data_IF_522898347313
#
_entry.id   IF_522898347313
#
_cell.length_a   1.000
_cell.length_b   1.000
_cell.length_c   1.000
_cell.angle_alpha   90.00
_cell.angle_beta   90.00
_cell.angle_gamma   90.00
#
_symmetry.space_group_name_H-M   'P 1'
#
loop_
_entity.id
_entity.type
_entity.pdbx_description
1 polymer ?
#
# COMPACT_ATOMS: atom_id res chain seq x y z
N UNK A 1 6.49 -18.77 15.50
CA UNK A 1 8.29 -18.32 15.12
C UNK A 1 8.92 -17.70 13.97
N UNK A 2 8.30 -18.25 12.72
CA UNK A 2 8.96 -18.08 11.59
C UNK A 2 8.76 -16.58 11.39
N UNK A 3 7.74 -15.70 11.82
CA UNK A 3 7.78 -14.03 11.65
C UNK A 3 8.43 -13.10 12.19
N UNK A 4 8.19 -13.88 13.63
CA UNK A 4 9.55 -13.14 14.75
C UNK A 4 11.56 -13.69 14.76
N UNK A 5 11.74 -14.43 13.81
CA UNK A 5 12.96 -15.55 14.07
C UNK A 5 13.55 -15.04 13.03
N UNK A 6 14.28 -13.67 13.04
CA UNK A 6 15.40 -13.47 11.86
C UNK A 6 16.52 -14.36 10.82
N UNK A 7 15.91 -14.30 10.08
CA UNK A 7 17.00 -15.46 9.26
C UNK A 7 18.50 -14.64 8.91
N UNK A 8 18.89 -14.89 9.54
CA UNK A 8 20.67 -13.94 9.01
C UNK A 8 21.74 -14.80 7.93
N UNK A 9 21.24 -16.11 7.78
CA UNK A 9 21.83 -16.67 6.96
C UNK A 9 21.96 -15.97 5.35
N UNK A 10 23.51 -16.15 5.60
CA UNK A 10 23.91 -15.36 4.10
C UNK A 10 23.63 -13.88 4.41
N UNK A 11 23.27 -13.24 5.34
CA UNK A 11 23.56 -11.62 4.76
C UNK A 11 25.07 -11.23 4.86
N UNK A 12 24.82 -10.47 3.73
CA UNK A 12 26.33 -9.70 3.73
C UNK A 12 25.75 -8.49 3.74
N UNK A 13 26.76 -7.29 3.75
CA UNK A 13 26.90 -6.20 3.77
C UNK A 13 26.19 -5.28 2.83
N UNK A 14 26.25 -5.85 1.21
CA UNK A 14 25.36 -5.41 0.47
C UNK A 14 23.97 -5.44 0.52
N UNK A 15 23.42 -6.80 0.94
CA UNK A 15 22.25 -7.22 1.17
C UNK A 15 21.86 -6.84 2.66
N UNK A 16 22.29 -6.54 3.16
CA UNK A 16 21.63 -6.00 4.30
C UNK A 16 21.28 -4.55 3.84
N UNK A 17 22.21 -3.70 3.12
CA UNK A 17 21.83 -2.15 2.71
C UNK A 17 20.41 -2.28 2.02
N UNK A 18 20.31 -3.05 1.21
CA UNK A 18 18.95 -3.31 0.23
C UNK A 18 17.81 -3.41 1.07
N UNK A 19 17.93 -4.18 1.91
CA UNK A 19 16.73 -4.81 3.16
C UNK A 19 16.46 -3.48 3.57
N UNK A 20 17.59 -2.68 4.57
CA UNK A 20 17.47 -1.13 4.64
C UNK A 20 16.64 -0.55 3.83
N UNK A 21 17.01 -0.27 2.42
CA UNK A 21 16.70 0.29 1.75
C UNK A 21 15.06 0.83 1.62
N UNK A 22 14.64 -1.10 0.83
CA UNK A 22 13.39 -1.58 0.55
C UNK A 22 12.57 -1.71 2.25
N UNK A 23 13.05 -1.22 3.24
CA UNK A 23 11.85 -1.39 4.16
C UNK A 23 11.72 0.37 4.18
N UNK A 24 12.96 1.25 3.72
CA UNK A 24 12.83 3.05 4.05
C UNK A 24 11.50 3.34 3.12
N UNK A 25 11.56 2.45 2.09
CA UNK A 25 10.85 3.11 0.96
C UNK A 25 9.59 2.31 1.38
N UNK A 26 9.29 1.29 1.67
CA UNK A 26 7.72 0.85 2.69
C UNK A 26 7.45 1.81 3.82
N UNK A 27 8.23 2.13 4.48
CA UNK A 27 8.04 3.51 5.56
C UNK A 27 7.78 4.85 5.06
N UNK A 28 7.86 4.88 4.25
CA UNK A 28 8.07 6.60 3.03
C UNK A 28 6.56 6.30 2.17
N UNK A 29 6.46 4.87 1.90
CA UNK A 29 4.83 4.61 1.44
C UNK A 29 4.07 4.59 2.30
N UNK A 30 4.19 3.99 3.07
CA UNK A 30 2.98 3.75 4.45
C UNK A 30 2.65 5.05 5.56
N UNK A 31 3.28 5.86 5.46
CA UNK A 31 3.67 6.95 6.21
C UNK A 31 3.19 8.48 5.24
N UNK A 32 2.98 7.97 3.78
CA UNK A 32 2.75 9.17 2.29
C UNK A 32 3.98 10.17 2.43
N UNK A 33 4.79 9.70 3.03
CA UNK A 33 6.33 11.11 2.89
C UNK A 33 6.45 11.28 1.73
N UNK A 34 6.81 12.17 1.06
CA UNK A 34 7.56 12.50 -0.24
C UNK A 34 6.32 12.70 -1.16
N UNK A 35 4.99 12.09 -0.56
CA UNK A 35 3.70 12.13 -1.89
C UNK A 35 3.10 13.64 -1.89
N UNK A 36 3.50 14.87 -1.15
CA UNK A 36 2.68 16.13 -1.21
C UNK A 36 1.37 15.84 0.00
N UNK A 37 1.50 15.00 0.30
CA UNK A 37 0.03 14.62 1.17
C UNK A 37 -0.32 15.34 2.32
N UNK A 38 1.08 14.98 3.56
CA UNK A 38 1.31 15.72 4.63
C UNK A 38 1.23 16.94 4.60
N UNK A 39 1.82 17.45 3.40
CA UNK A 39 2.10 19.17 2.86
C UNK A 39 0.61 19.53 3.18
N UNK A 40 0.27 18.87 2.06
CA UNK A 40 -1.27 19.32 1.83
C UNK A 40 -2.30 19.49 3.11
N UNK A 41 -2.16 18.58 3.93
CA UNK A 41 -2.78 18.45 5.21
C UNK A 41 -2.20 18.98 6.11
N UNK A 42 -0.94 19.26 6.53
CA UNK A 42 -0.45 20.74 7.13
C UNK A 42 -1.01 21.98 6.71
N UNK A 43 -1.55 22.22 5.58
CA UNK A 43 -1.74 23.42 5.12
C UNK A 43 -3.42 23.42 5.45
N UNK A 44 -4.18 22.18 6.10
CA UNK A 44 -5.43 22.76 6.61
C UNK A 44 -5.51 22.30 8.44
N UNK A 45 -4.29 21.85 8.57
CA UNK A 45 -3.93 21.97 10.48
C UNK A 45 -4.17 23.59 10.88
N UNK A 46 -5.56 23.55 11.90
CA UNK A 46 -5.61 25.11 12.48
C UNK A 46 -4.19 25.29 13.43
N UNK A 47 -4.09 26.57 14.02
CA UNK A 47 -2.81 26.61 14.35
C UNK A 47 -2.45 26.32 15.90
N UNK A 48 -3.52 25.74 17.08
CA UNK A 48 -3.69 25.19 18.10
C UNK A 48 -3.26 23.71 18.28
N UNK A 49 -3.56 22.80 17.10
CA UNK A 49 -2.95 22.18 17.20
C UNK A 49 -1.39 21.78 17.22
N UNK A 50 -0.77 20.41 18.34
CA UNK A 50 0.35 19.99 18.73
C UNK A 50 0.75 19.27 17.42
N UNK A 51 1.67 19.66 16.03
CA UNK A 51 1.78 18.43 14.99
C UNK A 51 3.00 17.26 16.21
N UNK A 52 3.78 18.21 16.72
CA UNK A 52 4.30 16.55 17.55
C UNK A 52 3.43 15.34 17.77
N UNK A 53 2.75 15.81 18.62
CA UNK A 53 2.10 14.79 18.95
C UNK A 53 0.92 13.89 18.37
N UNK A 54 0.38 14.74 17.03
CA UNK A 54 0.24 14.18 16.07
C UNK A 54 0.79 13.51 14.92
N UNK A 55 1.17 14.08 15.02
CA UNK A 55 3.22 13.03 14.18
C UNK A 55 3.38 11.57 15.42
N UNK A 56 3.50 12.25 16.42
CA UNK A 56 3.79 10.19 17.39
C UNK A 56 2.74 9.28 17.17
N UNK A 57 1.32 10.10 17.32
CA UNK A 57 0.31 9.06 17.45
C UNK A 57 0.05 8.48 15.84
N UNK A 58 0.70 9.17 14.69
CA UNK A 58 0.44 8.32 13.76
C UNK A 58 1.46 7.26 13.45
N UNK A 59 2.75 7.81 13.67
CA UNK A 59 3.84 6.67 13.90
C UNK A 59 3.28 5.50 14.75
N UNK A 60 3.42 6.02 15.64
CA UNK A 60 2.42 5.05 17.19
C UNK A 60 1.76 3.58 16.01
N UNK A 61 0.58 4.19 15.65
CA UNK A 61 -0.85 3.91 14.96
C UNK A 61 0.02 2.80 13.86
N UNK A 62 0.77 3.20 13.14
CA UNK A 62 1.21 2.88 11.77
C UNK A 62 1.91 1.55 11.94
N UNK A 63 3.21 1.67 12.93
CA UNK A 63 4.03 0.61 13.43
C UNK A 63 2.82 -0.30 14.01
N UNK A 64 1.92 -0.08 14.89
CA UNK A 64 1.35 -0.43 15.55
C UNK A 64 0.27 -1.86 14.81
N UNK A 65 -0.08 -1.10 14.33
CA UNK A 65 -0.92 -1.91 13.11
C UNK A 65 -0.42 -2.74 12.21
N UNK A 66 0.91 -2.57 11.61
CA UNK A 66 2.06 -2.92 10.56
C UNK A 66 2.38 -4.48 11.32
N UNK A 67 2.28 -3.95 12.30
CA UNK A 67 2.67 -5.24 13.20
C UNK A 67 2.16 -6.41 13.53
N UNK A 68 1.05 -6.24 14.10
CA UNK A 68 -0.12 -7.13 14.36
C UNK A 68 -0.68 -7.56 13.21
N UNK A 69 -1.20 -6.85 12.22
CA UNK A 69 -1.05 -7.48 10.62
C UNK A 69 -0.45 -8.26 10.39
N UNK A 70 1.03 -7.78 10.25
CA UNK A 70 2.22 -9.50 9.98
C UNK A 70 1.97 -10.39 10.62
N UNK A 71 1.87 -10.50 11.98
CA UNK A 71 1.76 -11.27 13.26
C UNK A 71 0.39 -12.15 12.87
N UNK A 72 -0.97 -11.93 12.45
CA UNK A 72 -1.61 -12.30 12.09
C UNK A 72 -1.99 -13.07 11.04
N UNK A 73 -1.59 -12.24 9.64
CA UNK A 73 -1.68 -12.67 8.31
C UNK A 73 -0.40 -13.57 8.13
N UNK A 74 0.72 -13.65 8.31
CA UNK A 74 1.93 -14.43 7.97
C UNK A 74 1.81 -15.78 8.32
N UNK A 75 1.57 -15.98 10.13
CA UNK A 75 0.97 -17.18 10.35
C UNK A 75 0.23 -17.99 10.09
N UNK A 76 -0.73 -17.25 9.83
CA UNK A 76 -2.07 -17.57 8.97
C UNK A 76 -1.81 -18.56 7.89
N UNK A 77 -1.74 -17.71 6.62
CA UNK A 77 -1.40 -17.95 5.58
C UNK A 77 -0.11 -19.12 5.25
N UNK A 78 1.05 -19.04 6.43
CA UNK A 78 2.05 -20.05 6.54
C UNK A 78 1.35 -21.29 6.59
N UNK A 79 0.29 -21.14 7.66
CA UNK A 79 -0.17 -22.76 8.07
C UNK A 79 -1.24 -23.32 6.94
N UNK A 80 -2.12 -22.71 6.15
CA UNK A 80 -3.08 -23.09 5.40
C UNK A 80 -2.38 -23.33 4.05
N UNK A 81 -1.49 -22.51 3.33
CA UNK A 81 -1.40 -22.48 2.13
C UNK A 81 0.82 -22.71 1.70
N UNK A 82 0.93 -23.05 3.10
CA UNK A 82 2.71 -23.05 2.73
C UNK A 82 3.60 -21.44 2.42
N UNK A 83 5.15 -22.14 2.42
CA UNK A 83 5.97 -20.73 1.89
C UNK A 83 4.85 -20.70 0.39
N UNK A 84 4.96 -21.35 -0.76
CA UNK A 84 4.30 -21.09 -2.21
C UNK A 84 3.17 -19.98 -1.63
N UNK A 85 1.82 -19.80 -0.82
CA UNK A 85 0.96 -18.79 -0.58
C UNK A 85 1.72 -17.51 -0.22
N UNK A 86 2.66 -17.40 0.66
CA UNK A 86 3.60 -16.06 0.95
C UNK A 86 3.56 -15.22 -0.04
N UNK A 87 3.39 -15.49 -1.47
CA UNK A 87 3.63 -14.46 -2.59
C UNK A 87 3.15 -12.90 -1.83
N UNK A 88 4.00 -11.99 -2.22
CA UNK A 88 3.91 -10.55 -2.29
C UNK A 88 2.55 -9.88 -2.80
N UNK A 89 1.89 -8.90 -2.46
CA UNK A 89 0.92 -7.88 -3.10
C UNK A 89 -0.41 -8.71 -3.47
N UNK A 90 -0.88 -8.28 -4.68
CA UNK A 90 -2.20 -8.57 -4.41
C UNK A 90 -2.95 -10.34 -4.47
N UNK A 91 -1.78 -11.17 -4.78
CA UNK A 91 -2.04 -12.34 -4.04
C UNK A 91 -2.57 -13.04 -2.90
N UNK A 92 -1.59 -12.17 -1.97
CA UNK A 92 -1.56 -12.67 -0.85
C UNK A 92 -2.48 -12.33 -0.21
N UNK A 93 -3.68 -11.00 -0.52
CA UNK A 93 -4.85 -10.02 -0.38
C UNK A 93 -5.88 -11.30 -0.85
N UNK A 94 -5.80 -11.53 -2.12
CA UNK A 94 -6.70 -12.04 -2.55
C UNK A 94 -7.02 -13.22 -3.08
N UNK A 95 -6.17 -13.95 -3.03
CA UNK A 95 -6.06 -15.50 -3.16
C UNK A 95 -6.02 -16.17 -2.11
N UNK A 96 -4.48 -15.74 -1.29
CA UNK A 96 -3.94 -16.38 -0.24
C UNK A 96 -5.17 -16.46 1.03
N UNK A 97 -5.49 -14.91 1.07
CA UNK A 97 -6.32 -14.74 2.71
C UNK A 97 -7.01 -15.81 2.35
N UNK A 98 -8.44 -15.37 1.08
CA UNK A 98 -9.51 -15.59 0.96
C UNK A 98 -9.65 -17.05 1.18
N UNK A 99 -8.61 -18.46 1.06
CA UNK A 99 -8.58 -19.31 1.01
C UNK A 99 -8.24 -20.01 2.47
N UNK A 100 -7.64 -18.89 3.31
CA UNK A 100 -7.58 -19.06 4.81
C UNK A 100 -8.50 -18.83 5.50
N UNK A 101 -9.74 -18.18 5.00
CA UNK A 101 -10.93 -17.62 5.32
C UNK A 101 -11.87 -18.64 4.96
N UNK A 102 -11.62 -19.63 4.28
CA UNK A 102 -12.82 -20.73 3.45
C UNK A 102 -12.74 -21.82 4.22
N UNK A 103 -11.03 -22.10 4.95
CA UNK A 103 -10.61 -23.34 5.90
C UNK A 103 -11.13 -23.34 7.25
N UNK A 104 -11.27 -21.75 8.07
CA UNK A 104 -11.95 -21.34 9.07
C UNK A 104 -13.53 -22.00 9.19
N UNK A 105 -14.10 -22.02 7.77
CA UNK A 105 -15.74 -22.31 7.72
C UNK A 105 -16.77 -21.67 7.73
N UNK A 106 -17.87 -21.74 9.01
CA UNK A 106 -18.90 -20.62 9.24
C UNK A 106 -18.07 -19.12 9.49
N UNK A 107 -17.14 -19.36 10.45
CA UNK A 107 -16.51 -18.38 11.53
C UNK A 107 -15.24 -17.54 10.23
N UNK A 108 -14.98 -18.31 9.38
CA UNK A 108 -13.91 -17.23 7.88
C UNK A 108 -15.09 -16.76 7.49
N UNK A 109 -16.22 -16.54 7.07
CA UNK A 109 -17.02 -16.22 6.45
C UNK A 109 -17.16 -14.94 6.98
N UNK A 110 -17.41 -14.43 8.30
CA UNK A 110 -17.73 -13.86 9.05
C UNK A 110 -16.54 -12.40 9.16
N UNK A 111 -15.30 -13.50 9.68
CA UNK A 111 -14.41 -12.62 9.72
C UNK A 111 -13.19 -12.03 8.26
N UNK A 112 -13.87 -13.07 7.00
CA UNK A 112 -13.41 -12.79 5.62
C UNK A 112 -14.09 -11.35 5.71
N UNK A 113 -15.65 -11.50 5.33
CA UNK A 113 -16.45 -9.84 5.20
C UNK A 113 -15.92 -8.37 6.20
N UNK A 114 -15.82 -9.11 7.30
CA UNK A 114 -15.24 -7.69 8.41
C UNK A 114 -13.76 -7.49 7.75
N UNK A 115 -12.83 -8.45 7.24
CA UNK A 115 -11.15 -7.91 6.81
C UNK A 115 -11.72 -7.10 5.65
N UNK A 116 -11.95 -7.48 4.24
CA UNK A 116 -12.45 -7.01 3.35
C UNK A 116 -13.08 -6.07 3.17
N UNK A 117 -14.23 -5.59 4.11
CA UNK A 117 -14.97 -3.96 4.98
C UNK A 117 -13.95 -3.49 5.21
N UNK A 118 -12.78 -3.66 6.23
CA UNK A 118 -12.01 -3.10 6.87
C UNK A 118 -11.39 -2.28 5.78
N UNK A 119 -10.31 -3.33 4.85
CA UNK A 119 -9.26 -3.15 3.76
C UNK A 119 -10.13 -2.32 2.74
N UNK A 120 -11.64 -2.17 2.22
CA UNK A 120 -12.56 -1.22 1.64
C UNK A 120 -12.25 0.34 2.19
N UNK A 121 -12.71 0.26 3.33
CA UNK A 121 -12.76 1.75 4.10
C UNK A 121 -10.86 2.29 4.06
N UNK A 122 -10.27 1.39 4.43
CA UNK A 122 -8.60 2.04 4.68
C UNK A 122 -8.01 2.51 3.26
N UNK A 123 -8.41 1.79 1.84
CA UNK A 123 -7.88 1.94 0.77
C UNK A 123 -8.98 2.96 -0.08
N UNK A 124 -10.09 3.46 0.49
CA UNK A 124 -10.53 4.59 -0.25
C UNK A 124 -10.17 5.88 1.00
N UNK A 125 -10.14 5.65 2.11
CA UNK A 125 -9.63 6.61 2.63
C UNK A 125 -7.92 7.31 2.25
N UNK A 126 -7.31 6.21 1.95
CA UNK A 126 -5.62 6.58 1.36
C UNK A 126 -6.13 7.57 -0.27
N UNK A 127 -7.10 6.78 -1.18
CA UNK A 127 -7.50 7.17 -2.26
C UNK A 127 -7.80 8.92 -2.45
N UNK A 128 -8.54 8.85 -1.17
CA UNK A 128 -8.94 10.41 -1.01
C UNK A 128 -8.07 11.31 -0.81
N UNK A 129 -7.29 10.78 0.01
CA UNK A 129 -5.74 11.75 0.62
C UNK A 129 -4.93 11.90 -0.75
N UNK A 130 -4.52 10.73 -1.40
CA UNK A 130 -3.73 11.13 -2.68
C UNK A 130 -4.83 11.78 -3.48
N UNK A 131 -5.88 12.26 -3.92
CA UNK A 131 -6.25 12.51 -4.77
C UNK A 131 -6.85 14.24 -4.15
N UNK A 132 -6.79 14.19 -3.30
CA UNK A 132 -6.83 16.06 -2.42
C UNK A 132 -5.37 16.87 -2.92
N UNK A 133 -4.57 15.97 -2.43
CA UNK A 133 -2.59 16.27 -3.08
C UNK A 133 -3.07 17.14 -3.94
N UNK A 134 -3.26 15.94 -4.83
CA UNK A 134 -2.89 16.33 -6.56
C UNK A 134 -4.24 17.36 -6.44
N UNK A 135 -5.44 17.58 -6.60
CA UNK A 135 -6.51 18.56 -6.44
C UNK A 135 -5.87 19.65 -6.04
N UNK A 136 -5.50 19.81 -4.75
CA UNK A 136 -4.80 20.88 -4.09
C UNK A 136 -3.55 21.92 -5.23
N UNK A 137 -2.77 21.04 -5.59
CA UNK A 137 -1.97 21.60 -6.20
C UNK A 137 -2.13 21.70 -7.40
N UNK A 138 -3.09 21.09 -8.67
CA UNK A 138 -4.08 21.25 -10.02
C UNK A 138 -4.47 22.88 -9.22
N UNK A 139 -4.94 22.63 -8.45
CA UNK A 139 -5.86 23.80 -8.45
C UNK A 139 -4.89 25.55 -8.57
N UNK A 140 -3.78 25.12 -7.42
CA UNK A 140 -2.73 26.12 -7.36
C UNK A 140 -2.03 26.69 -8.74
N UNK A 141 -1.80 25.42 -9.62
CA UNK A 141 -0.90 25.99 -10.93
C UNK A 141 -1.73 26.30 -11.82
N UNK A 142 -2.94 25.52 -12.12
CA UNK A 142 -4.00 26.01 -13.03
C UNK A 142 -5.55 26.94 -12.81
N UNK A 143 -5.09 27.35 -11.69
CA UNK A 143 -5.96 28.17 -11.10
C UNK A 143 -7.52 27.78 -11.56
N UNK A 144 -8.18 26.86 -11.69
CA UNK A 144 -8.99 26.12 -11.41
C UNK A 144 -10.02 26.18 -10.13
N UNK A 145 -11.31 26.28 -10.23
CA UNK A 145 -11.94 25.81 -9.25
C UNK A 145 -12.16 24.35 -9.17
N UNK A 146 -12.16 24.02 -7.51
CA UNK A 146 -12.19 22.98 -6.67
C UNK A 146 -13.06 21.43 -7.45
N UNK A 147 -14.76 22.09 -7.41
CA UNK A 147 -15.20 21.58 -8.96
C UNK A 147 -14.98 20.51 -10.04
N UNK A 148 -14.42 21.66 -10.66
CA UNK A 148 -13.80 21.32 -11.71
C UNK A 148 -12.83 19.85 -11.79
N UNK A 149 -11.92 20.78 -11.25
CA UNK A 149 -10.82 19.47 -10.56
C UNK A 149 -10.87 18.33 -10.04
N UNK A 150 -11.74 18.69 -9.23
CA UNK A 150 -12.32 17.15 -8.70
C UNK A 150 -12.82 16.44 -9.53
N UNK A 151 -13.57 16.78 -10.71
CA UNK A 151 -14.04 15.63 -11.73
C UNK A 151 -13.88 15.50 -12.98
N UNK A 152 -12.69 15.93 -13.03
CA UNK A 152 -11.49 15.92 -13.91
C UNK A 152 -10.51 15.01 -13.39
N UNK A 153 -10.00 15.30 -12.50
CA UNK A 153 -8.88 14.36 -11.88
C UNK A 153 -9.78 12.85 -11.88
N UNK A 154 -10.60 12.79 -10.65
CA UNK A 154 -11.47 11.92 -10.41
C UNK A 154 -11.77 10.80 -12.05
N UNK A 155 -12.10 11.48 -12.74
CA UNK A 155 -12.36 10.54 -14.24
C UNK A 155 -11.14 9.73 -14.84
N UNK A 156 -10.40 10.88 -14.51
CA UNK A 156 -8.99 10.31 -15.50
C UNK A 156 -8.02 9.26 -14.15
N UNK A 157 -8.19 8.90 -13.03
CA UNK A 157 -8.13 8.23 -12.16
C UNK A 157 -9.07 6.69 -12.41
N UNK A 158 -10.55 7.15 -12.50
CA UNK A 158 -10.99 6.19 -12.65
C UNK A 158 -10.73 5.37 -13.54
N UNK A 159 -10.75 6.22 -14.69
CA UNK A 159 -9.70 5.54 -16.64
C UNK A 159 -8.28 4.99 -16.00
N UNK A 160 -7.58 5.55 -15.72
CA UNK A 160 -6.53 4.64 -15.39
C UNK A 160 -6.42 3.15 -14.47
N UNK A 161 -7.20 3.39 -13.27
CA UNK A 161 -7.32 2.23 -12.28
C UNK A 161 -8.18 1.20 -13.09
N UNK A 162 -9.31 1.35 -13.85
CA UNK A 162 -10.49 0.48 -14.96
C UNK A 162 -8.77 -0.13 -15.85
N UNK A 163 -8.07 0.72 -16.87
CA UNK A 163 -6.88 -0.04 -17.40
C UNK A 163 -6.11 -0.83 -16.59
N UNK A 164 -5.88 -0.68 -15.39
CA UNK A 164 -4.54 -1.17 -14.60
C UNK A 164 -5.40 -2.50 -13.87
N UNK A 165 -6.62 -2.11 -13.88
CA UNK A 165 -7.57 -3.82 -13.14
C UNK A 165 -7.96 -4.80 -14.61
N UNK A 166 -8.00 -3.75 -15.37
CA UNK A 166 -8.12 -4.79 -17.12
C UNK A 166 -6.80 -5.78 -17.45
N UNK A 167 -5.55 -4.79 -16.61
CA UNK A 167 -4.31 -5.83 -16.93
C UNK A 167 -4.24 -7.01 -16.73
N UNK A 168 -5.20 -7.32 -15.41
CA UNK A 168 -5.31 -9.27 -15.51
C UNK A 168 -6.02 -9.95 -15.39
N UNK A 169 -6.99 -9.05 -16.86
CA UNK A 169 -7.57 -9.84 -17.37
C UNK A 169 -7.26 -10.33 -18.97
N UNK A 170 -8.13 -8.65 -19.73
CA UNK A 170 -8.03 -8.68 -21.15
C UNK A 170 -6.69 -8.09 -21.27
N UNK A 171 -6.17 -7.21 -20.67
CA UNK A 171 -4.71 -6.66 -21.11
C UNK A 171 -3.58 -7.57 -20.04
N UNK A 172 -3.83 -8.84 -20.16
CA UNK A 172 -2.58 -9.60 -19.46
C UNK A 172 -1.43 -9.60 -20.37
N UNK A 173 -0.63 -8.72 -19.38
CA UNK A 173 1.23 -8.77 -20.04
C UNK A 173 2.15 -8.83 -18.66
N UNK A 174 2.79 -10.00 -19.38
CA UNK A 174 3.90 -9.90 -18.18
C UNK A 174 5.12 -9.41 -18.80
N UNK A 175 5.65 -8.85 -17.58
CA UNK A 175 7.22 -8.43 -18.41
C UNK A 175 8.15 -8.13 -16.96
N UNK A 176 9.10 -8.61 -17.43
CA UNK A 176 10.39 -8.73 -15.95
C UNK A 176 10.69 -7.30 -15.98
N UNK A 177 10.61 -7.57 -14.53
CA UNK A 177 10.90 -6.49 -13.97
C UNK A 177 12.47 -6.04 -13.66
N UNK A 178 13.05 -4.62 -13.58
CA UNK A 178 14.77 -4.99 -13.48
C UNK A 178 15.17 -5.27 -12.61
N UNK A 179 14.29 -5.73 -11.19
CA UNK A 179 15.00 -6.55 -9.84
C UNK A 179 14.56 -8.36 -10.58
N UNK A 180 14.25 -8.41 -11.78
CA UNK A 180 14.66 -9.79 -11.86
C UNK A 180 13.08 -10.44 -11.80
N UNK A 181 11.92 -9.94 -11.32
CA UNK A 181 10.83 -10.56 -10.81
C UNK A 181 10.02 -9.80 -12.29
N UNK A 182 8.74 -10.96 -12.30
CA UNK A 182 7.97 -11.05 -13.50
C UNK A 182 6.93 -10.65 -12.93
N UNK A 183 6.33 -9.38 -13.17
CA UNK A 183 5.27 -8.44 -13.18
C UNK A 183 4.03 -8.01 -13.98
N UNK A 184 2.95 -8.12 -13.73
CA UNK A 184 2.11 -7.40 -14.31
C UNK A 184 1.66 -5.99 -14.35
N UNK A 185 0.88 -5.27 -15.14
CA UNK A 185 0.56 -3.94 -15.17
C UNK A 185 1.00 -2.78 -14.16
N UNK A 186 0.30 -4.10 -13.15
CA UNK A 186 0.09 -3.19 -11.42
C UNK A 186 1.29 -3.13 -10.94
N UNK A 187 2.06 -4.36 -10.76
CA UNK A 187 3.64 -4.61 -10.64
C UNK A 187 4.11 -3.35 -10.79
N UNK A 188 4.51 -3.03 -12.31
CA UNK A 188 4.84 -1.92 -13.20
C UNK A 188 4.37 -0.93 -12.85
N UNK A 189 3.63 -0.40 -12.45
CA UNK A 189 3.34 0.89 -11.75
C UNK A 189 3.51 0.80 -10.49
N UNK A 190 3.79 -0.06 -9.86
CA UNK A 190 4.18 -0.02 -8.30
C UNK A 190 5.48 0.31 -7.97
N UNK A 191 6.13 -0.91 -8.95
CA UNK A 191 7.93 -0.69 -9.13
C UNK A 191 8.15 0.43 -9.41
N UNK A 192 7.32 1.56 -10.35
CA UNK A 192 8.04 2.89 -11.00
C UNK A 192 7.62 3.84 -9.70
N UNK A 193 6.58 3.79 -8.71
CA UNK A 193 5.96 4.90 -7.85
C UNK A 193 6.72 4.19 -6.63
N UNK A 194 7.54 3.28 -6.18
CA UNK A 194 8.47 2.66 -5.32
C UNK A 194 9.78 3.30 -5.37
N UNK A 195 10.24 3.01 -7.31
CA UNK A 195 11.36 3.41 -7.17
C UNK A 195 11.37 5.35 -7.32
N UNK A 196 10.10 6.17 -8.00
CA UNK A 196 10.27 7.35 -7.90
C UNK A 196 10.09 8.04 -6.37
N UNK A 197 10.23 7.18 -5.08
CA UNK A 197 9.95 7.64 -4.05
C UNK A 197 11.16 7.57 -3.60
N UNK A 198 12.31 6.40 -3.85
CA UNK A 198 13.19 6.61 -3.28
C UNK A 198 14.26 7.20 -3.81
N UNK A 199 14.20 8.17 -4.89
CA UNK A 199 15.05 9.28 -5.93
C UNK A 199 14.52 10.54 -5.67
N UNK A 200 13.84 10.76 -5.21
CA UNK A 200 13.10 12.56 -4.51
C UNK A 200 13.84 12.75 -2.88
#
# INVERSE_FOLDING_TARGET
LYYLTPNLEGLTVQRFLQILLDAMSQLFFSLSVSMGIMITYGSYVKPDVDLNKAVNQIEIFDTGVAFLAGAMIIPAVFVFSGTEGMGAGPSLMFVSLPKVFAAMGKAGIFVGILFFVTAIFATLSSCISVLESIVANCMEIFHTGRKKTVSVLSAVYLAASAIIALGYSIFYVEVELPNGSTGQLLDIMDYISNLSLIHI
#
